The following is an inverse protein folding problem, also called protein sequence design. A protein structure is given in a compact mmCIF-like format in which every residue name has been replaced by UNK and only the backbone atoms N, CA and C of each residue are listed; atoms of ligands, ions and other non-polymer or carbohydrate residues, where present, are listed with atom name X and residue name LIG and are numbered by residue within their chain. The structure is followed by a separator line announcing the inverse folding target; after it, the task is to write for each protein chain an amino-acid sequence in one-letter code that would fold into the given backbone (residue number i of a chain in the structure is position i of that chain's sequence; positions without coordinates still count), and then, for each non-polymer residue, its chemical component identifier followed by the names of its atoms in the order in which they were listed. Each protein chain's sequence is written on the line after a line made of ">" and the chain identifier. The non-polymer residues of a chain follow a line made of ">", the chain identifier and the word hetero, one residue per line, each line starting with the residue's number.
data_IF_172582082106
#
_entry.id   IF_172582082106
#
_cell.length_a   1.000
_cell.length_b   1.000
_cell.length_c   1.000
_cell.angle_alpha   90.00
_cell.angle_beta   90.00
_cell.angle_gamma   90.00
#
_symmetry.space_group_name_H-M   'P 1'
#
loop_
_entity.id
_entity.type
_entity.pdbx_description
1 polymer ?
#
# COMPACT_ATOMS: atom_id res chain seq x y z
N UNK A 1 -1.26 -19.44 0.11
CA UNK A 1 -1.14 -18.66 -1.00
C UNK A 1 -2.38 -19.49 -1.82
N UNK A 2 -3.39 -18.98 -2.43
CA UNK A 2 -4.09 -19.87 -3.09
C UNK A 2 -4.82 -19.06 -4.44
N UNK A 3 -4.65 -19.42 -5.00
CA UNK A 3 -5.17 -18.70 -6.45
C UNK A 3 -6.69 -19.01 -7.03
N UNK A 4 -7.70 -18.57 -7.46
CA UNK A 4 -8.62 -18.42 -8.01
C UNK A 4 -9.16 -17.78 -9.03
N UNK A 5 -9.92 -18.10 -10.28
CA UNK A 5 -9.99 -17.33 -11.25
C UNK A 5 -10.99 -15.96 -10.76
N UNK A 6 -10.03 -14.64 -11.70
CA UNK A 6 -10.57 -13.69 -11.38
C UNK A 6 -11.71 -13.22 -12.61
N UNK A 7 -13.00 -13.36 -12.16
CA UNK A 7 -13.95 -13.04 -12.54
C UNK A 7 -14.74 -12.18 -12.53
N UNK A 8 -14.86 -11.34 -11.36
CA UNK A 8 -15.27 -9.90 -10.68
C UNK A 8 -13.84 -9.54 -9.44
N UNK A 9 -14.45 -8.27 -9.05
CA UNK A 9 -13.82 -7.94 -7.66
C UNK A 9 -13.61 -8.76 -6.48
N UNK A 10 -14.80 -9.16 -6.37
CA UNK A 10 -14.91 -10.22 -4.84
C UNK A 10 -14.72 -9.17 -3.59
N UNK A 11 -13.61 -9.73 -2.74
CA UNK A 11 -12.93 -9.40 -1.44
C UNK A 11 -11.88 -8.30 -1.50
N UNK A 12 -11.43 -8.31 -2.64
CA UNK A 12 -10.08 -7.45 -2.94
C UNK A 12 -10.38 -6.00 -2.66
N UNK A 13 -9.90 -4.98 -2.27
CA UNK A 13 -9.69 -3.52 -2.08
C UNK A 13 -8.29 -2.83 -2.51
N UNK A 14 -8.17 -1.68 -3.14
CA UNK A 14 -7.12 -0.52 -3.52
C UNK A 14 -6.35 -0.93 -2.26
N UNK A 15 -5.51 -0.94 -2.67
CA UNK A 15 -4.41 -1.34 -1.81
C UNK A 15 -3.19 -2.58 -1.87
N UNK A 16 -4.30 -3.78 -1.87
CA UNK A 16 -4.77 -4.72 -1.87
C UNK A 16 -3.25 -4.95 -2.21
N UNK A 17 -2.04 -5.75 -2.74
CA UNK A 17 -0.75 -6.88 -3.17
C UNK A 17 -1.70 -7.87 -3.46
N UNK A 18 -1.78 -8.33 -4.85
CA UNK A 18 -1.98 -9.63 -5.58
C UNK A 18 -1.07 -10.09 -6.36
N UNK A 19 -0.83 -11.45 -6.48
CA UNK A 19 -0.13 -12.40 -7.73
C UNK A 19 -1.33 -12.67 -8.52
N UNK A 20 -0.69 -12.20 -9.82
CA UNK A 20 -1.59 -12.59 -11.08
C UNK A 20 -0.75 -13.77 -11.45
N UNK A 21 -1.76 -14.45 -12.54
CA UNK A 21 -0.90 -15.42 -13.68
C UNK A 21 -2.19 -15.45 -14.74
N UNK A 22 -1.66 -15.98 -16.01
CA UNK A 22 -2.87 -16.24 -17.03
C UNK A 22 -3.14 -17.59 -16.60
N UNK A 23 -4.30 -18.16 -16.45
CA UNK A 23 -4.53 -19.24 -16.57
C UNK A 23 -3.94 -20.14 -15.23
N UNK A 24 -3.90 -21.35 -15.22
CA UNK A 24 -3.95 -22.21 -14.23
C UNK A 24 -2.11 -22.74 -13.84
N UNK A 25 -1.41 -22.38 -15.45
CA UNK A 25 0.33 -22.46 -15.23
C UNK A 25 0.74 -21.32 -15.68
N UNK A 26 0.33 -19.95 -15.98
CA UNK A 26 1.16 -18.89 -16.34
C UNK A 26 2.54 -18.63 -15.14
N UNK A 27 3.25 -17.56 -15.63
CA UNK A 27 3.83 -17.20 -14.91
C UNK A 27 3.16 -15.99 -14.33
N UNK A 28 3.86 -15.99 -13.01
CA UNK A 28 2.84 -14.86 -12.04
C UNK A 28 4.18 -13.65 -12.08
N UNK A 29 3.14 -12.60 -11.58
CA UNK A 29 3.88 -11.35 -11.39
C UNK A 29 2.89 -10.86 -10.44
N UNK A 30 3.90 -9.78 -9.41
CA UNK A 30 2.85 -9.63 -8.02
C UNK A 30 2.95 -7.63 -8.16
N UNK A 31 1.57 -7.33 -7.70
CA UNK A 31 1.36 -5.95 -7.92
C UNK A 31 0.83 -5.30 -7.29
N UNK A 32 0.60 -3.92 -6.96
CA UNK A 32 -0.45 -3.47 -5.86
C UNK A 32 -2.03 -3.28 -6.91
N UNK A 33 -2.53 -3.44 -6.36
CA UNK A 33 -4.14 -2.59 -7.10
C UNK A 33 -4.22 -1.24 -6.69
N UNK A 34 -4.66 -0.77 -7.32
CA UNK A 34 -4.43 0.66 -7.20
C UNK A 34 -5.55 1.37 -6.92
N UNK A 35 -6.54 1.30 -8.15
CA UNK A 35 -8.41 1.39 -8.52
C UNK A 35 -8.57 0.59 -9.17
N UNK A 36 -10.35 0.20 -8.65
CA UNK A 36 -11.36 -0.21 -9.50
C UNK A 36 -11.92 0.34 -10.33
N UNK A 37 -12.36 -0.37 -11.21
CA UNK A 37 -13.80 0.09 -12.07
C UNK A 37 -14.48 -1.55 -12.45
N UNK A 38 -15.48 -0.85 -13.16
CA UNK A 38 -16.72 -1.67 -13.21
C UNK A 38 -16.35 -2.99 -13.87
N UNK A 39 -15.08 -3.07 -14.50
CA UNK A 39 -14.84 -4.58 -15.54
C UNK A 39 -13.16 -4.79 -15.22
N UNK A 40 -12.72 -4.05 -14.38
CA UNK A 40 -11.13 -4.92 -14.00
C UNK A 40 -10.66 -3.72 -12.60
N UNK A 41 -9.23 -3.41 -12.68
CA UNK A 41 -8.68 -3.01 -11.67
C UNK A 41 -7.55 -2.57 -12.26
N UNK A 42 -6.87 -1.27 -12.02
CA UNK A 42 -5.77 -0.97 -12.46
C UNK A 42 -4.65 -1.46 -11.60
N UNK A 43 -3.53 -1.93 -12.12
CA UNK A 43 -2.70 -2.61 -10.91
C UNK A 43 -1.21 -1.75 -11.36
N UNK A 44 -0.33 -1.82 -10.21
CA UNK A 44 1.17 -1.24 -10.54
C UNK A 44 2.00 -2.55 -10.07
N UNK A 45 2.71 -3.18 -10.65
CA UNK A 45 3.67 -4.69 -11.11
C UNK A 45 4.89 -3.80 -10.00
N UNK A 46 5.22 -4.85 -9.23
CA UNK A 46 6.80 -4.60 -8.38
C UNK A 46 7.79 -4.52 -9.41
N UNK A 47 7.59 -4.88 -11.07
CA UNK A 47 9.01 -4.94 -11.56
C UNK A 47 8.99 -3.47 -12.73
N UNK A 48 7.61 -2.90 -12.32
CA UNK A 48 7.09 -2.32 -13.08
C UNK A 48 6.59 -1.16 -12.09
N UNK A 49 6.87 -0.17 -11.60
CA UNK A 49 6.14 0.75 -10.82
C UNK A 49 5.82 2.02 -11.67
N UNK A 50 6.45 2.04 -12.11
CA UNK A 50 5.96 3.53 -12.85
C UNK A 50 5.64 3.44 -14.26
N UNK A 51 4.14 2.51 -14.26
CA UNK A 51 3.10 2.42 -14.65
C UNK A 51 1.80 1.69 -14.23
N UNK A 52 0.90 2.07 -14.61
CA UNK A 52 -0.06 1.13 -14.33
C UNK A 52 -0.81 0.04 -15.81
N UNK A 53 -0.99 -0.96 -15.27
CA UNK A 53 -1.38 -1.79 -16.51
C UNK A 53 -3.21 -2.08 -15.88
N UNK A 54 -4.05 -2.35 -17.15
CA UNK A 54 -5.58 -2.50 -16.56
C UNK A 54 -5.50 -3.83 -16.74
N UNK A 55 -6.18 -4.47 -15.62
CA UNK A 55 -6.45 -6.29 -15.09
C UNK A 55 -8.27 -6.63 -15.77
N UNK A 56 -8.36 -6.75 -17.15
CA UNK A 56 -9.97 -7.17 -17.34
C UNK A 56 -10.86 -8.74 -16.51
N UNK A 57 -11.72 -8.16 -15.53
CA UNK A 57 -12.58 -9.55 -15.61
C UNK A 57 -13.00 -10.65 -16.55
N UNK A 58 -13.26 -9.95 -17.93
CA UNK A 58 -13.36 -10.67 -18.88
C UNK A 58 -12.25 -11.56 -19.56
N UNK A 59 -10.68 -11.53 -18.95
CA UNK A 59 -9.24 -11.85 -19.37
C UNK A 59 -9.02 -13.10 -18.26
N UNK A 60 -8.41 -14.48 -19.10
CA UNK A 60 -8.62 -15.23 -18.30
C UNK A 60 -7.61 -15.37 -16.96
N UNK A 61 -7.42 -14.47 -16.14
CA UNK A 61 -6.48 -14.06 -14.73
C UNK A 61 -6.92 -15.19 -13.83
N UNK A 62 -6.03 -15.21 -13.25
CA UNK A 62 -5.72 -16.24 -12.13
C UNK A 62 -5.16 -14.87 -10.77
N UNK A 63 -5.71 -14.85 -9.78
CA UNK A 63 -5.07 -13.76 -8.94
C UNK A 63 -5.34 -14.80 -7.56
N UNK A 64 -4.11 -14.02 -6.31
CA UNK A 64 -3.98 -14.68 -4.78
C UNK A 64 -3.88 -13.24 -4.02
N UNK A 65 -4.21 -13.29 -3.13
CA UNK A 65 -3.82 -12.06 -2.38
C UNK A 65 -2.73 -12.66 -1.96
N UNK A 66 -1.48 -11.76 -1.44
CA UNK A 66 -0.74 -11.72 -1.08
C UNK A 66 -0.74 -11.02 0.27
N UNK A 67 -1.10 -9.85 0.31
CA UNK A 67 -0.61 -9.03 1.43
C UNK A 67 -2.00 -8.20 1.64
N UNK A 68 -2.71 -7.42 2.55
CA UNK A 68 -3.38 -6.56 2.76
C UNK A 68 -2.65 -5.20 3.58
N UNK A 69 -2.46 -4.13 3.13
CA UNK A 69 -1.93 -3.02 3.73
C UNK A 69 -2.91 -3.09 4.99
N UNK A 70 -2.17 -2.33 5.78
CA UNK A 70 -2.36 -1.94 7.62
C UNK A 70 -3.79 -0.85 7.14
N UNK A 71 -4.62 -0.65 8.36
CA UNK A 71 -5.33 -0.05 8.33
C UNK A 71 -4.64 1.08 9.61
N UNK A 72 -3.98 2.21 8.71
CA UNK A 72 -3.18 2.78 9.53
C UNK A 72 -3.94 3.53 10.89
N UNK A 73 -5.23 4.31 10.80
CA UNK A 73 -5.87 4.88 11.76
C UNK A 73 -6.87 3.67 12.29
N UNK A 74 -7.47 2.90 11.92
CA UNK A 74 -7.41 1.65 13.19
C UNK A 74 -6.18 1.14 13.67
N UNK A 75 -5.00 1.42 13.46
CA UNK A 75 -3.97 0.19 14.50
C UNK A 75 -3.56 1.64 15.18
N UNK A 76 -2.84 2.75 14.84
CA UNK A 76 -2.32 3.82 15.71
C UNK A 76 -3.04 4.41 16.17
N UNK A 77 -3.43 5.08 17.77
CA UNK A 77 -4.22 5.98 17.96
C UNK A 77 -3.47 7.02 17.80
N UNK A 78 -2.28 6.97 17.86
CA UNK A 78 -1.51 8.37 17.47
C UNK A 78 -2.13 9.29 16.29
N UNK A 79 -2.16 8.29 15.37
CA UNK A 79 -3.02 9.61 13.86
C UNK A 79 -4.13 10.21 14.36
N UNK A 80 -4.92 9.94 15.38
CA UNK A 80 -6.51 10.71 15.54
C UNK A 80 -6.42 12.04 15.73
N UNK A 81 -5.26 12.67 15.90
CA UNK A 81 -5.20 14.05 16.09
C UNK A 81 -4.13 14.79 14.50
N UNK A 82 -3.72 13.75 14.07
CA UNK A 82 -2.71 13.88 12.57
C UNK A 82 -2.92 13.66 11.38
N UNK A 83 -4.81 14.04 10.51
CA UNK A 83 -5.15 13.34 9.61
C UNK A 83 -4.18 13.35 8.56
N UNK A 84 -3.09 14.58 8.54
CA UNK A 84 -2.23 14.56 7.33
C UNK A 84 -1.34 13.58 7.47
N UNK A 85 -0.60 13.14 8.04
CA UNK A 85 0.29 12.55 8.50
C UNK A 85 -0.38 10.97 8.36
N UNK A 86 -1.73 10.53 9.00
CA UNK A 86 -2.16 9.40 8.94
C UNK A 86 -2.55 9.54 6.95
N UNK A 87 -3.07 10.05 6.48
CA UNK A 87 -3.07 9.94 4.85
C UNK A 87 -1.51 9.42 4.31
N UNK A 88 -0.69 10.36 4.55
CA UNK A 88 0.49 10.26 3.59
C UNK A 88 1.03 8.41 3.76
N UNK A 89 1.19 8.16 5.74
CA UNK A 89 1.30 7.01 6.43
C UNK A 89 0.59 5.74 5.33
N UNK A 90 -0.72 5.85 5.07
CA UNK A 90 -1.86 5.08 4.45
C UNK A 90 -1.56 4.81 3.19
N UNK A 91 -1.09 6.08 2.59
CA UNK A 91 -0.39 6.01 0.84
C UNK A 91 0.96 5.22 1.10
N UNK A 92 1.82 5.64 1.98
CA UNK A 92 3.08 4.36 2.38
C UNK A 92 2.71 2.91 2.37
N UNK A 93 2.08 2.98 3.62
CA UNK A 93 1.68 1.52 3.68
C UNK A 93 1.41 0.57 2.31
N UNK A 94 0.07 1.30 1.75
CA UNK A 94 -0.45 0.93 0.55
C UNK A 94 0.56 0.56 -0.43
N UNK A 95 1.57 1.20 -1.05
CA UNK A 95 2.89 1.74 -1.73
C UNK A 95 4.00 0.41 -1.11
N UNK A 96 3.86 -0.39 -0.13
CA UNK A 96 4.48 -1.73 0.82
C UNK A 96 5.24 -1.09 1.12
N UNK A 97 5.86 0.27 1.63
CA UNK A 97 6.14 0.40 2.91
C UNK A 97 5.84 -0.59 4.28
N UNK A 98 6.77 -1.25 5.14
CA UNK A 98 6.55 -1.94 6.53
C UNK A 98 6.85 -0.29 7.42
N UNK A 99 5.91 -0.62 8.39
CA UNK A 99 6.09 0.40 9.37
C UNK A 99 7.03 -0.41 10.78
N UNK A 100 7.97 0.07 10.21
CA UNK A 100 9.23 -0.58 11.66
C UNK A 100 8.69 -0.04 13.25
N UNK A 101 8.53 1.47 13.59
CA UNK A 101 8.62 1.92 14.84
C UNK A 101 7.69 2.94 14.71
N UNK A 102 7.26 3.36 15.89
CA UNK A 102 6.44 4.53 16.03
C UNK A 102 6.99 5.41 17.39
N UNK A 103 6.96 6.79 17.18
CA UNK A 103 7.32 7.52 18.12
C UNK A 103 6.97 8.41 18.69
N UNK A 104 5.83 8.23 19.42
CA UNK A 104 4.72 8.90 20.20
C UNK A 104 5.52 9.89 21.00
N UNK A 105 5.56 11.08 20.83
CA UNK A 105 5.51 12.45 21.65
C UNK A 105 4.46 13.31 21.95
N UNK A 106 5.14 14.26 23.16
CA UNK A 106 3.23 14.94 23.37
C UNK A 106 3.35 16.25 21.72
N UNK A 107 4.42 16.36 21.84
CA UNK A 107 4.90 18.05 20.33
C UNK A 107 3.72 16.91 18.92
N UNK A 108 4.69 16.19 18.99
CA UNK A 108 5.18 15.36 17.39
C UNK A 108 4.59 13.51 17.70
N UNK A 109 4.62 13.21 16.41
CA UNK A 109 4.81 11.22 16.78
C UNK A 109 5.81 11.20 15.18
N UNK A 110 6.46 10.45 15.25
CA UNK A 110 7.42 9.75 13.74
C UNK A 110 6.98 8.35 13.75
N UNK A 111 7.03 8.18 12.41
CA UNK A 111 6.82 6.33 12.07
C UNK A 111 8.13 6.30 11.43
N UNK A 112 9.03 5.44 11.29
CA UNK A 112 9.77 4.97 11.12
C UNK A 112 9.63 3.70 9.62
N UNK A 113 9.48 4.26 8.34
CA UNK A 113 9.07 2.71 7.41
C UNK A 113 10.22 2.79 6.52
N UNK A 114 9.84 1.36 6.15
CA UNK A 114 10.93 0.65 4.99
C UNK A 114 10.47 -0.02 3.97
N UNK A 115 10.62 0.42 2.66
CA UNK A 115 10.24 -0.26 2.08
C UNK A 115 11.68 -1.23 1.14
N UNK A 116 11.46 -2.81 0.89
CA UNK A 116 12.14 -3.49 0.54
C UNK A 116 12.03 -3.17 -1.26
N UNK A 117 12.67 -3.20 -1.77
CA UNK A 117 12.65 -3.04 -3.49
C UNK A 117 13.97 -3.63 -4.13
N UNK A 118 13.31 -4.89 -5.05
CA UNK A 118 14.47 -5.48 -5.71
C UNK A 118 16.04 -5.76 -4.52
N UNK A 119 15.41 -6.36 -3.63
CA UNK A 119 16.58 -6.32 -2.69
C UNK A 119 17.31 -5.23 -1.94
N UNK A 120 16.97 -4.32 -2.17
CA UNK A 120 17.02 -2.82 -1.76
C UNK A 120 16.28 -1.97 -0.77
N UNK A 121 17.44 -1.99 0.73
CA UNK A 121 16.67 -1.22 1.48
C UNK A 121 16.15 0.27 1.46
N UNK A 122 15.24 0.61 1.63
CA UNK A 122 14.96 2.12 1.44
C UNK A 122 14.04 2.51 2.61
N UNK A 123 14.93 3.18 3.76
CA UNK A 123 13.86 3.88 5.23
C UNK A 123 13.81 5.22 4.89
N UNK A 124 12.59 5.40 5.63
CA UNK A 124 12.32 6.88 5.75
C UNK A 124 11.64 7.30 7.27
N UNK A 125 11.96 8.01 7.56
CA UNK A 125 10.58 8.64 8.33
C UNK A 125 9.54 9.68 8.08
N UNK A 126 8.05 9.38 8.64
CA UNK A 126 7.54 10.69 8.66
C UNK A 126 7.27 10.82 10.04
N UNK A 127 6.81 12.62 9.89
CA UNK A 127 6.80 13.65 11.37
C UNK A 127 5.44 13.63 10.76
N UNK A 128 4.82 13.92 11.98
CA UNK A 128 3.35 14.49 12.29
C UNK A 128 3.30 15.53 13.29
N UNK A 129 3.30 16.78 13.24
CA UNK A 129 3.49 18.09 13.85
C UNK A 129 2.47 19.04 13.57
N UNK A 130 2.11 19.41 15.11
CA UNK A 130 0.76 20.39 14.72
C UNK A 130 1.39 21.94 15.30
N UNK A 131 0.63 23.04 14.92
CA UNK A 131 1.28 24.56 14.78
C UNK A 131 -0.43 24.97 14.72
N UNK A 132 0.15 26.40 15.10
CA UNK A 132 -1.17 27.22 14.79
C UNK A 132 -1.51 27.47 13.60
N UNK A 133 -1.32 26.78 12.18
CA UNK A 133 -1.37 26.76 10.72
C UNK A 133 -2.41 25.70 10.73
N UNK A 134 -1.72 24.41 11.47
CA UNK A 134 -2.33 23.45 11.16
C UNK A 134 -1.65 22.17 11.60
N UNK A 135 -2.30 21.02 10.80
CA UNK A 135 -1.68 20.03 10.72
C UNK A 135 -0.45 19.72 10.19
N UNK A 136 0.97 19.61 10.06
CA UNK A 136 1.58 19.26 9.09
C UNK A 136 2.71 17.76 9.00
N UNK A 137 3.09 17.24 7.90
CA UNK A 137 3.64 15.98 7.69
C UNK A 137 5.42 16.34 6.94
N UNK A 138 6.12 15.99 7.56
CA UNK A 138 7.55 16.02 6.70
C UNK A 138 8.18 14.87 6.83
N UNK A 139 9.08 14.53 5.44
CA UNK A 139 10.41 13.47 5.31
C UNK A 139 11.24 14.54 6.33
N UNK A 140 11.24 13.16 7.69
CA UNK A 140 12.99 13.72 8.21
C UNK A 140 14.04 12.93 8.12
N UNK A 141 15.16 13.01 8.14
CA UNK A 141 16.36 12.20 8.15
C UNK A 141 16.66 11.93 9.24
N UNK A 142 17.14 10.77 9.94
CA UNK A 142 17.39 10.76 11.36
C UNK A 142 18.88 11.14 11.35
#
# INVERSE_FOLDING_TARGET
>A
MEYVSLTQQGDYQSGDWVSLKIGSEGSTRTGMITEFEGDGFWIRFEDDFDYEDFIGYDESYWIALVRRPVDVKATYASLAVYPALAAELQDRVIQGFEILKEEAGEEEVRFHIRLLDAGNEYTQTLRGYRDASGDHVEYVTA
#
